data_IF_932708942774
#
_entry.id   IF_932708942774
#
_cell.length_a   1.000
_cell.length_b   1.000
_cell.length_c   1.000
_cell.angle_alpha   90.00
_cell.angle_beta   90.00
_cell.angle_gamma   90.00
#
_symmetry.space_group_name_H-M   'P 1'
#
loop_
_entity.id
_entity.type
_entity.pdbx_description
1 polymer ?
#
# COMPACT_ATOMS: atom_id res chain seq x y z
N UNK A 1 -27.55 27.13 -16.52
CA UNK A 1 -26.71 25.96 -17.01
C UNK A 1 -25.11 26.29 -17.57
N UNK A 2 -25.33 27.94 -17.87
CA UNK A 2 -24.02 28.59 -18.68
C UNK A 2 -22.70 28.49 -17.52
N UNK A 3 -23.19 28.83 -16.22
CA UNK A 3 -22.47 28.74 -14.78
C UNK A 3 -22.03 27.30 -14.44
N UNK A 4 -23.07 26.51 -14.49
CA UNK A 4 -22.62 24.72 -14.49
C UNK A 4 -21.61 24.45 -15.42
N UNK A 5 -21.50 25.08 -16.37
CA UNK A 5 -20.62 24.26 -17.86
C UNK A 5 -19.26 25.16 -17.52
N UNK A 6 -19.40 26.41 -17.01
CA UNK A 6 -17.95 27.47 -16.97
C UNK A 6 -17.58 26.63 -15.42
N UNK A 7 -18.48 26.33 -14.61
CA UNK A 7 -17.75 25.15 -13.77
C UNK A 7 -16.80 24.41 -13.93
N UNK A 8 -17.66 23.36 -14.62
CA UNK A 8 -17.05 21.98 -14.94
C UNK A 8 -15.73 22.25 -15.55
N UNK A 9 -15.71 23.10 -17.21
CA UNK A 9 -14.59 23.56 -17.50
C UNK A 9 -13.62 23.38 -16.75
N UNK A 10 -13.42 24.82 -15.86
CA UNK A 10 -12.64 25.36 -15.42
C UNK A 10 -12.10 24.22 -14.01
N UNK A 11 -13.12 23.22 -13.13
CA UNK A 11 -12.78 21.91 -12.76
C UNK A 11 -11.71 20.93 -13.21
N UNK A 12 -12.38 20.79 -14.52
CA UNK A 12 -11.89 19.62 -15.80
C UNK A 12 -10.27 20.12 -15.44
N UNK A 13 -10.33 21.77 -16.08
CA UNK A 13 -8.84 22.17 -16.42
C UNK A 13 -8.28 21.85 -15.33
N UNK A 14 -8.44 22.31 -13.75
CA UNK A 14 -7.21 22.03 -12.96
C UNK A 14 -6.86 21.02 -12.57
N UNK A 15 -8.15 20.11 -12.72
CA UNK A 15 -7.91 18.41 -12.62
C UNK A 15 -6.90 18.03 -13.14
N UNK A 16 -6.82 18.10 -14.84
CA UNK A 16 -5.80 18.30 -15.56
C UNK A 16 -4.35 18.88 -15.07
N UNK A 17 -4.35 20.08 -14.33
CA UNK A 17 -2.83 21.05 -13.94
C UNK A 17 -2.38 20.00 -13.07
N UNK A 18 -3.22 19.03 -11.85
CA UNK A 18 -2.73 19.15 -10.96
C UNK A 18 -2.29 17.68 -11.43
N UNK A 19 -2.57 16.72 -12.39
CA UNK A 19 -2.74 15.22 -12.96
C UNK A 19 -1.17 15.60 -13.41
N UNK A 20 -0.71 16.84 -14.05
CA UNK A 20 0.51 17.21 -14.83
C UNK A 20 1.64 17.18 -13.86
N UNK A 21 0.99 17.32 -12.31
CA UNK A 21 2.40 17.80 -11.63
C UNK A 21 2.47 15.94 -10.73
N UNK A 22 1.60 15.14 -11.18
CA UNK A 22 1.90 13.36 -10.47
C UNK A 22 3.12 12.86 -11.50
N UNK A 23 3.03 13.38 -12.82
CA UNK A 23 3.95 12.41 -13.60
C UNK A 23 5.31 13.07 -13.53
N UNK A 24 6.03 12.20 -13.28
CA UNK A 24 7.65 12.70 -13.73
C UNK A 24 8.22 12.86 -15.05
N UNK A 25 7.83 14.09 -14.98
CA UNK A 25 8.27 15.13 -16.25
C UNK A 25 9.22 15.96 -15.35
N UNK A 26 10.32 15.73 -16.69
CA UNK A 26 11.71 16.37 -16.71
C UNK A 26 11.48 18.40 -15.96
N UNK A 27 12.60 18.51 -15.06
CA UNK A 27 12.16 19.46 -14.46
C UNK A 27 12.23 20.81 -15.59
N UNK A 28 12.42 20.84 -16.71
CA UNK A 28 11.78 22.18 -17.70
C UNK A 28 10.27 22.13 -18.03
N UNK A 29 9.67 20.54 -17.64
CA UNK A 29 8.43 20.87 -18.12
C UNK A 29 7.49 20.78 -16.91
N UNK A 30 8.11 21.01 -15.72
CA UNK A 30 7.65 21.21 -14.12
C UNK A 30 7.47 22.66 -14.62
N UNK A 31 9.01 23.72 -15.03
CA UNK A 31 8.82 24.87 -15.12
C UNK A 31 7.97 25.51 -16.73
N UNK A 32 7.82 24.77 -17.50
CA UNK A 32 6.34 24.74 -18.43
C UNK A 32 5.27 25.38 -18.12
N UNK A 33 4.87 23.99 -16.64
CA UNK A 33 3.38 23.83 -16.09
C UNK A 33 3.49 25.10 -15.65
N UNK A 34 4.30 25.87 -14.65
CA UNK A 34 4.34 26.76 -13.59
C UNK A 34 4.15 28.28 -14.68
N UNK A 35 4.94 28.42 -16.03
CA UNK A 35 4.90 29.45 -17.44
C UNK A 35 3.27 29.85 -17.49
N UNK A 36 2.69 28.25 -17.71
CA UNK A 36 1.34 28.35 -18.38
C UNK A 36 0.43 29.15 -16.39
N UNK A 37 0.92 28.67 -15.74
CA UNK A 37 0.30 29.60 -14.45
C UNK A 37 0.30 31.40 -14.02
N UNK A 38 0.86 31.26 -15.09
CA UNK A 38 1.20 33.04 -15.17
C UNK A 38 0.42 33.95 -15.63
N UNK A 39 -0.74 33.53 -15.61
CA UNK A 39 -2.22 34.30 -15.85
C UNK A 39 -3.11 34.18 -14.92
N UNK A 40 -3.05 33.35 -14.16
CA UNK A 40 -3.96 33.21 -12.52
C UNK A 40 -3.40 34.13 -11.41
N UNK A 41 -4.04 35.28 -11.46
CA UNK A 41 -3.68 36.13 -10.20
C UNK A 41 -3.52 35.11 -8.74
N UNK A 42 -2.68 35.37 -8.19
CA UNK A 42 -1.89 34.80 -7.20
C UNK A 42 -1.28 33.48 -7.14
N UNK A 43 -0.47 32.92 -7.82
CA UNK A 43 0.47 31.66 -8.45
C UNK A 43 1.44 32.04 -8.66
N UNK A 44 2.02 33.60 -8.86
CA UNK A 44 3.54 33.79 -9.11
C UNK A 44 4.38 33.35 -8.05
N UNK A 45 4.27 33.08 -7.28
CA UNK A 45 5.18 32.99 -5.93
C UNK A 45 5.78 31.32 -5.53
N UNK A 46 5.35 30.14 -6.27
CA UNK A 46 5.66 29.14 -6.46
C UNK A 46 7.62 28.29 -7.18
N UNK A 47 8.03 28.71 -6.67
CA UNK A 47 9.26 28.19 -6.78
C UNK A 47 9.07 26.96 -6.63
N UNK A 48 9.45 25.62 -6.78
CA UNK A 48 9.53 24.01 -7.28
C UNK A 48 9.88 23.70 -5.64
N UNK A 49 8.61 23.59 -4.93
CA UNK A 49 8.75 22.99 -3.51
C UNK A 49 9.11 21.87 -3.21
N UNK A 50 9.43 20.90 -2.88
CA UNK A 50 9.43 19.55 -3.01
C UNK A 50 8.23 18.61 -2.48
N UNK A 51 6.93 19.84 -2.07
CA UNK A 51 5.75 19.51 -1.36
C UNK A 51 5.22 19.24 -2.71
N UNK A 52 5.08 20.15 -4.14
CA UNK A 52 4.14 20.21 -4.85
C UNK A 52 3.84 18.88 -5.17
N UNK A 53 4.17 17.68 -5.67
CA UNK A 53 3.33 16.66 -6.21
C UNK A 53 2.70 16.28 -4.93
N UNK A 54 3.08 15.94 -3.51
CA UNK A 54 1.83 15.59 -2.78
C UNK A 54 0.85 16.84 -2.34
N UNK A 55 1.03 17.68 -2.60
CA UNK A 55 -0.29 19.19 -2.51
C UNK A 55 -1.12 18.50 -3.26
N UNK A 56 -0.49 18.79 -5.15
CA UNK A 56 -1.12 18.17 -6.45
C UNK A 56 -1.93 16.87 -6.42
N UNK A 57 -1.30 15.96 -5.59
CA UNK A 57 -2.59 14.63 -5.21
C UNK A 57 -3.18 14.69 -4.43
N UNK A 58 -3.11 15.55 -3.16
CA UNK A 58 -4.29 15.33 -1.88
C UNK A 58 -5.27 16.53 -2.85
N UNK A 59 -5.31 17.79 -3.41
CA UNK A 59 -5.92 18.86 -3.91
C UNK A 59 -7.10 17.83 -5.00
N UNK A 60 -6.29 16.76 -6.08
CA UNK A 60 -6.98 16.21 -7.00
C UNK A 60 -7.81 15.19 -6.19
N UNK A 61 -7.16 14.30 -5.25
CA UNK A 61 -7.82 13.58 -4.72
C UNK A 61 -9.33 14.34 -3.68
N UNK A 62 -9.43 15.44 -3.06
CA UNK A 62 -10.31 15.86 -2.90
C UNK A 62 -11.33 16.13 -4.13
N UNK A 63 -10.77 16.93 -5.53
CA UNK A 63 -11.74 17.33 -5.78
C UNK A 63 -12.13 16.15 -6.56
N UNK A 64 -11.74 15.34 -7.27
CA UNK A 64 -12.14 13.92 -7.58
C UNK A 64 -13.20 12.99 -5.96
N UNK A 65 -13.05 13.42 -4.82
CA UNK A 65 -13.99 13.29 -3.84
C UNK A 65 -15.68 13.99 -3.92
N UNK A 66 -15.01 15.28 -4.39
CA UNK A 66 -16.23 16.35 -3.86
C UNK A 66 -17.58 15.88 -5.64
N UNK A 67 -16.73 16.16 -6.14
CA UNK A 67 -17.04 15.91 -7.27
C UNK A 67 -16.97 14.38 -7.95
N UNK A 68 -17.52 13.47 -7.20
CA UNK A 68 -17.12 12.03 -7.29
C UNK A 68 -18.80 11.49 -7.62
N UNK A 69 -18.95 10.21 -7.70
CA UNK A 69 -20.28 9.34 -8.42
C UNK A 69 -21.21 9.72 -6.85
N UNK A 70 -21.09 10.51 -5.65
CA UNK A 70 -22.04 10.91 -4.99
C UNK A 70 -22.23 12.00 -4.88
N UNK A 71 -21.99 13.18 -5.89
CA UNK A 71 -22.41 14.20 -5.69
C UNK A 71 -24.00 14.18 -6.04
N UNK A 72 -24.50 13.74 -7.12
CA UNK A 72 -26.35 13.83 -7.44
C UNK A 72 -26.45 12.89 -6.42
N UNK A 73 -26.34 12.57 -5.30
CA UNK A 73 -27.25 11.80 -4.31
C UNK A 73 -27.59 12.75 -3.35
N UNK A 74 -28.55 12.50 -2.84
CA UNK A 74 -29.73 12.86 -1.21
C UNK A 74 -30.40 14.27 -2.37
N UNK A 75 -31.01 14.17 -3.37
CA UNK A 75 -31.82 15.12 -3.88
C UNK A 75 -31.01 16.30 -4.99
N UNK A 76 -29.40 16.20 -5.26
CA UNK A 76 -28.95 17.24 -5.96
C UNK A 76 -28.61 16.64 -7.25
N UNK A 77 -29.94 15.86 -8.06
CA UNK A 77 -29.21 15.58 -9.16
C UNK A 77 -28.49 16.31 -10.43
N UNK A 78 -29.07 18.18 -10.47
CA UNK A 78 -28.95 19.01 -11.00
C UNK A 78 -27.73 19.07 -11.05
N UNK A 79 -26.51 18.44 -10.51
CA UNK A 79 -25.18 18.84 -10.19
C UNK A 79 -24.67 17.61 -10.90
N UNK A 80 -25.50 16.48 -11.66
CA UNK A 80 -24.62 15.39 -12.13
C UNK A 80 -23.91 15.46 -13.33
N UNK A 81 -24.24 16.60 -14.16
CA UNK A 81 -22.82 16.91 -15.17
C UNK A 81 -21.50 17.10 -14.31
N UNK A 82 -21.71 17.59 -13.36
CA UNK A 82 -20.37 17.81 -12.76
C UNK A 82 -19.83 16.75 -12.02
N UNK A 83 -20.15 15.59 -11.99
CA UNK A 83 -19.42 14.01 -11.80
C UNK A 83 -18.13 13.81 -12.52
N UNK A 84 -17.38 14.03 -12.19
CA UNK A 84 -15.77 13.25 -12.50
C UNK A 84 -15.15 12.12 -12.04
N UNK A 85 -15.19 11.21 -13.37
CA UNK A 85 -14.48 9.66 -13.00
C UNK A 85 -12.87 9.92 -13.42
N UNK A 86 -12.90 9.37 -12.65
CA UNK A 86 -10.61 9.68 -13.04
C UNK A 86 -10.38 7.98 -14.53
N UNK A 87 -10.04 8.92 -15.45
CA UNK A 87 -9.78 7.99 -16.55
C UNK A 87 -8.50 6.62 -16.08
N UNK A 88 -8.40 5.90 -16.58
CA UNK A 88 -7.99 4.69 -16.67
C UNK A 88 -6.14 4.95 -16.11
N UNK A 89 -5.87 6.05 -17.19
CA UNK A 89 -4.27 6.53 -16.81
C UNK A 89 -4.27 7.36 -16.20
N UNK A 90 -5.13 8.30 -15.27
CA UNK A 90 -4.86 8.98 -13.93
C UNK A 90 -5.15 8.07 -12.81
N UNK A 91 -5.87 7.08 -12.90
CA UNK A 91 -5.92 6.03 -11.70
C UNK A 91 -4.50 5.28 -11.37
N UNK A 92 -4.16 5.04 -12.66
CA UNK A 92 -2.80 4.56 -12.36
C UNK A 92 -1.78 5.41 -12.11
N UNK A 93 -1.95 6.48 -12.45
CA UNK A 93 -1.10 7.83 -12.10
C UNK A 93 -1.22 8.00 -10.39
N UNK A 94 -2.18 7.78 -10.28
CA UNK A 94 -2.43 8.03 -8.52
C UNK A 94 -2.26 6.67 -7.92
N UNK A 95 -2.06 5.40 -8.33
CA UNK A 95 -1.31 4.73 -7.51
C UNK A 95 -0.28 4.27 -7.65
N UNK A 96 0.42 4.86 -8.95
CA UNK A 96 2.45 5.14 -8.88
C UNK A 96 2.36 6.06 -7.93
N UNK A 97 2.23 7.04 -7.60
CA UNK A 97 2.38 8.10 -6.71
C UNK A 97 2.18 7.51 -5.57
N UNK A 98 1.24 6.81 -5.05
CA UNK A 98 0.93 6.17 -4.00
C UNK A 98 2.08 4.79 -3.83
N UNK A 99 2.06 4.61 -4.68
CA UNK A 99 3.83 3.21 -4.32
C UNK A 99 4.95 4.17 -4.04
N UNK A 100 4.98 5.16 -4.99
CA UNK A 100 6.19 5.90 -4.95
C UNK A 100 6.75 6.82 -3.69
N UNK A 101 5.94 7.58 -2.94
CA UNK A 101 5.57 8.51 -2.37
C UNK A 101 5.22 7.66 -0.88
N UNK A 102 4.35 6.73 -0.57
CA UNK A 102 3.84 6.08 0.59
C UNK A 102 4.91 4.76 1.00
N UNK A 103 4.95 4.05 -0.18
CA UNK A 103 5.49 2.68 0.05
C UNK A 103 7.13 2.89 0.12
N UNK A 104 7.67 3.11 -0.84
CA UNK A 104 9.07 3.13 -1.04
C UNK A 104 9.70 3.17 -0.55
N UNK A 105 9.55 4.18 0.47
CA UNK A 105 10.80 4.99 1.80
C UNK A 105 10.70 3.60 3.01
N UNK A 106 9.82 2.65 3.02
CA UNK A 106 10.14 1.74 3.67
C UNK A 106 10.83 0.46 3.48
N UNK A 107 12.24 0.63 2.83
CA UNK A 107 13.36 -0.16 2.11
C UNK A 107 14.43 0.44 2.72
N UNK A 108 14.70 1.76 2.60
CA UNK A 108 16.00 2.14 2.96
C UNK A 108 16.41 2.68 4.57
N UNK A 109 15.44 2.17 5.09
CA UNK A 109 16.11 2.64 6.71
C UNK A 109 17.22 1.17 7.28
N UNK A 110 16.83 -0.08 6.66
CA UNK A 110 17.37 -1.07 6.49
C UNK A 110 18.79 -0.93 6.90
N UNK A 111 19.63 -0.69 5.50
CA UNK A 111 21.06 -0.26 5.14
C UNK A 111 21.51 0.88 6.00
N UNK A 112 20.99 1.64 6.73
CA UNK A 112 21.31 3.28 7.49
C UNK A 112 21.43 2.24 8.77
N UNK A 113 20.61 1.64 9.66
CA UNK A 113 20.92 1.20 10.81
C UNK A 113 21.85 -0.22 10.75
N UNK A 114 22.09 -0.68 9.99
CA UNK A 114 22.97 -1.88 9.72
C UNK A 114 24.74 -1.53 9.69
N UNK A 115 24.89 -0.19 9.45
CA UNK A 115 26.27 -0.18 9.41
C UNK A 115 26.73 0.18 10.63
N UNK A 116 26.60 -0.36 11.55
CA UNK A 116 27.22 0.59 13.09
C UNK A 116 27.00 -0.14 14.47
N UNK A 117 27.39 -1.54 13.96
CA UNK A 117 27.61 -2.79 15.34
C UNK A 117 28.71 -3.28 14.90
N UNK A 118 29.68 -2.70 15.29
CA UNK A 118 31.40 -3.49 15.40
C UNK A 118 30.80 -3.97 17.08
N UNK A 119 31.04 -4.80 17.65
CA UNK A 119 31.45 -4.51 18.98
C UNK A 119 32.72 -4.26 19.44
N UNK A 120 32.74 -2.88 20.20
CA UNK A 120 33.95 -2.50 20.41
C UNK A 120 34.90 -2.97 20.77
N UNK A 121 36.00 -3.64 20.34
CA UNK A 121 37.30 -4.00 21.15
C UNK A 121 37.55 -2.60 21.93
N UNK A 122 37.55 -3.19 23.08
CA UNK A 122 38.07 -2.34 24.09
C UNK A 122 39.81 -1.53 24.04
N UNK A 123 39.83 -0.49 23.31
CA UNK A 123 41.21 0.02 23.35
C UNK A 123 41.52 -0.14 25.07
N UNK A 124 42.87 -0.69 25.09
CA UNK A 124 43.90 -0.16 25.96
C UNK A 124 44.30 1.09 26.13
N UNK A 125 43.70 1.95 27.04
CA UNK A 125 43.82 3.39 26.96
C UNK A 125 45.13 3.70 27.85
N UNK A 126 46.03 3.94 27.30
CA UNK A 126 47.04 4.46 27.83
C UNK A 126 46.94 6.40 28.31
N UNK A 127 46.99 6.65 29.50
CA UNK A 127 46.03 7.88 30.56
C UNK A 127 46.89 8.79 29.96
N UNK A 128 46.29 10.65 29.04
CA UNK A 128 46.46 11.67 28.66
C UNK A 128 46.03 12.21 27.70
N UNK A 129 45.44 11.53 26.75
CA UNK A 129 44.68 12.21 25.92
C UNK A 129 43.53 13.03 26.01
N UNK A 130 42.94 14.29 25.83
CA UNK A 130 41.78 14.70 25.48
C UNK A 130 40.67 13.85 24.80
N UNK A 131 39.50 13.45 25.31
CA UNK A 131 38.56 13.12 25.11
C UNK A 131 38.03 13.62 23.49
N UNK A 132 37.54 13.62 22.29
CA UNK A 132 37.09 13.96 21.51
C UNK A 132 35.58 14.56 22.15
N UNK A 133 34.81 15.81 21.68
CA UNK A 133 33.28 15.86 21.95
C UNK A 133 32.19 14.71 21.51
N UNK A 134 31.71 14.14 22.52
CA UNK A 134 30.74 12.98 21.95
C UNK A 134 29.34 14.02 20.97
N UNK A 135 29.49 13.73 19.72
CA UNK A 135 28.43 14.18 18.37
C UNK A 135 26.82 13.96 19.77
N UNK A 136 26.27 14.87 19.70
CA UNK A 136 24.99 14.87 20.32
C UNK A 136 24.17 13.41 20.36
N UNK A 137 23.40 13.00 20.94
CA UNK A 137 22.87 12.01 20.45
C UNK A 137 21.34 12.99 19.55
N UNK A 138 20.95 12.25 18.48
CA UNK A 138 19.81 12.44 17.61
C UNK A 138 19.24 13.55 18.47
N UNK A 139 19.37 14.81 17.50
CA UNK A 139 18.69 16.07 17.80
C UNK A 139 17.04 15.68 17.79
N UNK A 140 16.60 16.17 18.98
CA UNK A 140 14.74 16.44 18.87
C UNK A 140 14.32 16.79 17.74
N UNK A 141 15.24 17.61 16.60
CA UNK A 141 14.61 18.35 15.39
C UNK A 141 14.31 17.33 14.46
N UNK A 142 15.35 15.99 14.90
CA UNK A 142 15.13 14.59 13.77
C UNK A 142 14.02 14.11 14.01
N UNK A 143 13.40 13.88 14.76
CA UNK A 143 12.50 13.45 15.50
C UNK A 143 10.97 14.00 15.33
N UNK A 144 11.09 14.83 14.92
CA UNK A 144 9.91 15.68 14.77
C UNK A 144 9.75 15.86 13.49
N UNK A 145 10.53 15.93 12.33
CA UNK A 145 10.34 15.92 10.94
C UNK A 145 10.55 14.89 10.64
N UNK A 146 10.73 13.45 11.27
CA UNK A 146 10.06 12.46 11.04
C UNK A 146 8.91 11.83 11.19
N UNK A 147 7.69 12.30 12.31
CA UNK A 147 6.97 12.48 12.55
C UNK A 147 5.93 13.26 11.52
N UNK A 148 6.34 14.53 11.40
CA UNK A 148 5.85 15.75 10.03
C UNK A 148 5.95 14.84 8.64
N UNK A 149 6.74 13.78 8.16
CA UNK A 149 6.70 13.36 6.94
C UNK A 149 6.14 12.08 7.34
N UNK A 150 5.59 11.31 8.07
CA UNK A 150 5.46 9.87 8.22
C UNK A 150 3.57 10.60 8.62
N UNK A 151 3.45 11.85 8.83
CA UNK A 151 2.31 11.89 8.74
C UNK A 151 1.59 12.33 7.78
N UNK A 152 2.47 13.45 6.89
CA UNK A 152 2.05 13.91 5.58
C UNK A 152 1.65 12.69 4.50
N UNK A 153 2.50 11.16 4.30
CA UNK A 153 2.37 10.01 4.36
C UNK A 153 1.39 9.54 4.38
N UNK A 154 0.85 9.27 5.93
CA UNK A 154 -0.18 8.72 6.20
C UNK A 154 -1.44 9.42 5.57
N UNK A 155 -1.58 10.79 5.42
CA UNK A 155 -2.30 11.76 4.63
C UNK A 155 -2.67 11.36 3.05
N UNK A 156 -1.32 11.16 2.50
CA UNK A 156 -2.10 10.49 1.21
C UNK A 156 -2.23 9.53 1.08
N UNK A 157 -2.21 8.56 1.82
CA UNK A 157 -2.66 6.96 1.69
C UNK A 157 -4.51 7.02 2.21
N UNK A 158 -4.40 7.76 3.56
CA UNK A 158 -5.69 8.00 3.91
C UNK A 158 -6.82 8.67 2.25
N UNK A 159 -6.06 9.65 1.70
CA UNK A 159 -6.75 10.23 0.85
C UNK A 159 -6.86 9.06 -0.72
N UNK A 160 -6.41 8.56 -0.79
CA UNK A 160 -6.37 7.55 -1.97
C UNK A 160 -7.58 6.40 -1.20
N UNK A 161 -7.53 5.64 -0.42
CA UNK A 161 -8.30 4.72 0.78
C UNK A 161 -9.80 5.78 0.52
N UNK A 162 -9.91 6.60 0.47
CA UNK A 162 -11.70 7.52 0.52
C UNK A 162 -11.44 7.36 -0.93
N UNK A 163 -10.40 7.46 -1.78
CA UNK A 163 -11.53 7.44 -2.90
C UNK A 163 -11.93 6.23 -3.40
N UNK A 164 -11.12 4.83 -2.43
CA UNK A 164 -11.88 3.70 -2.88
C UNK A 164 -13.14 3.91 -2.25
N UNK A 165 -13.42 4.17 -0.84
CA UNK A 165 -14.43 3.62 0.21
C UNK A 165 -15.42 4.31 -0.53
N UNK A 166 -15.16 4.94 -1.01
CA UNK A 166 -16.48 6.67 -1.60
C UNK A 166 -16.84 6.08 -3.71
N UNK A 167 -16.37 5.38 -3.97
CA UNK A 167 -16.82 4.62 -5.51
C UNK A 167 -16.25 5.31 -6.29
N UNK A 168 -15.11 6.09 -6.11
CA UNK A 168 -14.23 6.90 -6.93
C UNK A 168 -13.30 6.28 -7.95
N UNK A 169 -12.85 5.17 -7.37
CA UNK A 169 -11.78 4.48 -7.57
C UNK A 169 -12.22 2.77 -7.65
N UNK A 170 -12.44 1.99 -8.55
CA UNK A 170 -13.07 0.57 -8.44
C UNK A 170 -12.14 -0.09 -6.88
N UNK A 171 -12.97 -1.25 -6.64
CA UNK A 171 -12.58 -1.35 -5.12
C UNK A 171 -11.39 -2.48 -5.72
N UNK A 172 -11.37 -2.93 -6.91
CA UNK A 172 -10.23 -3.17 -7.32
C UNK A 172 -8.69 -3.14 -6.69
N UNK A 173 -8.78 -1.73 -7.34
CA UNK A 173 -7.54 -0.23 -6.86
C UNK A 173 -6.60 -0.76 -5.45
N UNK A 174 -7.75 -1.20 -4.29
CA UNK A 174 -7.49 -1.53 -2.92
C UNK A 174 -6.37 -2.56 -2.80
N UNK A 175 -6.12 -3.28 -4.18
CA UNK A 175 -4.78 -4.32 -4.07
C UNK A 175 -3.88 -3.82 -3.74
N UNK A 176 -3.58 -2.96 -4.46
CA UNK A 176 -2.66 -2.00 -4.20
C UNK A 176 -2.09 -1.38 -2.82
N UNK A 177 -3.22 -1.51 -2.45
CA UNK A 177 -3.07 -1.03 -0.78
C UNK A 177 -2.92 -1.98 0.09
N UNK A 178 -4.14 -3.59 -0.02
CA UNK A 178 -3.59 -4.57 0.99
C UNK A 178 -2.69 -5.39 0.92
N UNK A 179 -1.49 -5.35 0.16
CA UNK A 179 -0.47 -5.96 -0.42
C UNK A 179 0.81 -5.69 1.04
N UNK A 180 0.23 -4.21 1.49
CA UNK A 180 0.99 -3.97 2.90
C UNK A 180 0.58 -4.26 3.99
N UNK A 181 -0.55 -4.86 3.88
CA UNK A 181 -1.04 -5.49 4.98
C UNK A 181 -0.33 -6.36 6.09
N UNK A 182 0.85 -7.17 5.70
CA UNK A 182 1.54 -8.19 6.08
C UNK A 182 2.96 -7.67 6.84
N UNK A 183 3.47 -6.54 6.50
CA UNK A 183 4.27 -6.17 7.21
C UNK A 183 3.80 -5.44 8.78
N UNK A 184 3.44 -6.09 9.09
CA UNK A 184 2.25 -6.11 10.54
C UNK A 184 2.29 -7.11 11.49
N UNK A 185 2.57 -8.44 10.78
CA UNK A 185 2.66 -9.56 12.02
C UNK A 185 3.87 -10.43 12.10
N UNK A 186 4.68 -10.48 12.36
CA UNK A 186 5.99 -11.63 12.84
C UNK A 186 5.38 -11.84 14.11
N UNK A 187 4.67 -13.08 14.38
CA UNK A 187 4.41 -13.57 15.49
C UNK A 187 5.31 -14.75 15.35
N UNK A 188 6.27 -15.02 16.25
CA UNK A 188 7.13 -16.20 16.27
C UNK A 188 6.26 -17.29 16.64
N UNK A 189 6.11 -18.65 15.71
CA UNK A 189 5.71 -19.86 15.85
C UNK A 189 6.65 -20.24 17.53
N UNK A 190 6.36 -20.64 18.60
CA UNK A 190 6.90 -21.37 19.88
C UNK A 190 7.45 -22.38 19.20
N UNK A 191 8.56 -23.02 19.15
CA UNK A 191 9.34 -24.06 19.02
C UNK A 191 8.53 -24.63 20.46
N UNK A 192 8.30 -26.05 20.85
CA UNK A 192 7.87 -26.81 21.83
C UNK A 192 8.77 -26.62 22.95
N UNK A 193 8.79 -26.28 23.78
CA UNK A 193 9.78 -25.94 24.86
C UNK A 193 10.11 -27.28 25.45
N UNK A 194 11.50 -27.54 24.94
CA UNK A 194 11.99 -28.59 26.28
C UNK A 194 12.74 -28.27 27.27
N UNK A 195 12.97 -29.08 28.79
CA UNK A 195 12.86 -28.66 29.88
C UNK A 195 13.50 -27.25 30.39
N UNK A 196 13.31 -26.37 30.93
CA UNK A 196 14.03 -24.69 31.06
C UNK A 196 15.03 -25.32 32.20
N UNK A 197 16.17 -24.97 31.90
CA UNK A 197 16.83 -24.50 33.09
C UNK A 197 18.07 -23.24 33.09
N UNK A 198 18.05 -22.65 33.85
CA UNK A 198 19.21 -21.88 34.24
C UNK A 198 18.53 -19.66 33.63
N UNK A 199 17.67 -19.41 34.24
CA UNK A 199 17.73 -17.66 33.97
C UNK A 199 19.11 -17.35 34.59
N UNK A 200 19.79 -16.70 33.63
CA UNK A 200 21.04 -15.64 33.32
C UNK A 200 20.34 -14.30 32.91
N UNK A 201 20.37 -13.29 33.54
CA UNK A 201 19.44 -11.83 32.67
C UNK A 201 20.28 -11.54 31.69
N UNK A 202 19.89 -11.49 30.47
CA UNK A 202 20.33 -11.05 29.37
C UNK A 202 18.89 -10.33 28.29
N UNK A 203 18.68 -9.11 28.03
CA UNK A 203 17.91 -8.42 27.49
C UNK A 203 16.70 -9.04 26.50
N UNK A 204 15.15 -8.80 27.55
CA UNK A 204 14.35 -8.94 26.28
C UNK A 204 14.16 -7.85 25.23
N UNK A 205 14.63 -8.48 23.62
CA UNK A 205 14.55 -7.70 22.81
C UNK A 205 13.36 -7.03 22.91
N UNK A 206 12.93 -5.70 22.40
CA UNK A 206 12.05 -4.70 22.01
C UNK A 206 11.31 -6.06 21.05
N UNK A 207 9.61 -5.76 21.16
CA UNK A 207 9.44 -6.50 19.98
C UNK A 207 9.25 -5.61 19.00
N UNK A 208 9.35 -5.97 17.77
CA UNK A 208 9.55 -4.79 16.56
C UNK A 208 8.72 -3.82 16.68
N UNK A 209 9.13 -2.54 17.13
CA UNK A 209 8.26 -1.66 17.34
C UNK A 209 7.77 -0.69 16.35
N UNK A 210 8.31 -0.95 15.10
CA UNK A 210 8.24 -0.31 13.20
C UNK A 210 7.16 -0.83 12.94
N UNK A 211 6.12 -1.98 13.36
CA UNK A 211 5.35 -2.44 12.56
C UNK A 211 3.84 -1.96 12.84
N UNK A 212 3.58 -0.53 11.86
CA UNK A 212 2.36 -0.37 11.27
C UNK A 212 1.88 1.78 10.81
N UNK A 213 3.33 1.69 10.35
CA UNK A 213 3.31 3.05 9.86
C UNK A 213 1.66 3.58 9.26
N UNK A 214 1.39 2.60 8.91
CA UNK A 214 0.08 2.86 8.13
C UNK A 214 -1.23 1.74 8.43
N UNK A 215 -0.63 0.63 9.48
CA UNK A 215 -1.68 -0.59 9.46
C UNK A 215 -3.36 -0.51 9.56
N UNK A 216 -3.18 0.68 10.57
CA UNK A 216 -4.68 1.29 10.84
C UNK A 216 -5.60 1.62 9.96
N UNK A 217 -5.13 2.61 8.93
CA UNK A 217 -5.36 3.42 8.20
C UNK A 217 -5.64 2.05 7.06
N UNK A 218 -5.14 1.05 6.61
CA UNK A 218 -5.41 -0.18 5.60
C UNK A 218 -6.12 -1.08 6.59
N UNK A 219 -6.29 -1.34 7.74
CA UNK A 219 -7.12 -2.00 8.37
C UNK A 219 -8.66 -1.18 8.34
N UNK A 220 -8.33 -0.12 8.46
CA UNK A 220 -9.66 0.58 8.73
C UNK A 220 -10.30 0.36 6.72
N UNK A 221 -9.80 0.71 6.36
CA UNK A 221 -10.08 0.65 4.66
C UNK A 221 -10.54 -0.96 4.52
N UNK A 222 -9.54 -2.30 4.79
CA UNK A 222 -10.25 -3.25 4.80
C UNK A 222 -11.78 -3.86 5.33
N UNK A 223 -11.49 -2.75 6.78
CA UNK A 223 -12.80 -2.84 7.20
C UNK A 223 -14.15 -2.26 6.22
N UNK A 224 -14.14 -0.61 6.18
CA UNK A 224 -14.99 -0.54 5.46
C UNK A 224 -15.48 -0.78 3.85
N UNK A 225 -14.15 -1.41 3.23
CA UNK A 225 -14.70 -2.23 1.46
C UNK A 225 -15.40 -3.59 1.63
N UNK A 226 -14.81 -4.26 2.55
CA UNK A 226 -15.75 -5.33 3.45
C UNK A 226 -17.25 -5.10 3.64
N UNK A 227 -17.90 -4.04 4.17
CA UNK A 227 -18.84 -3.48 4.88
C UNK A 227 -19.96 -2.88 3.42
N UNK A 228 -18.79 -2.21 2.37
CA UNK A 228 -19.37 -1.81 0.87
C UNK A 228 -19.55 -2.91 0.10
N UNK A 229 -18.59 -4.25 -0.23
CA UNK A 229 -19.05 -5.11 -1.13
C UNK A 229 -18.31 -5.91 -0.36
N UNK A 230 -19.10 -7.63 -0.10
CA UNK A 230 -18.17 -8.59 0.40
C UNK A 230 -17.66 -9.26 -0.43
N UNK A 231 -18.51 -9.30 -1.47
CA UNK A 231 -17.77 -10.76 -2.81
C UNK A 231 -16.48 -9.88 -3.09
N UNK A 232 -16.70 -8.63 -3.61
CA UNK A 232 -16.12 -7.80 -4.40
C UNK A 232 -13.98 -7.51 -3.69
N UNK A 233 -14.72 -7.55 -2.53
CA UNK A 233 -13.62 -7.17 -1.30
C UNK A 233 -13.11 -8.56 -1.25
N UNK A 234 -13.25 -9.83 -0.83
CA UNK A 234 -12.66 -11.15 -1.02
C UNK A 234 -11.80 -11.15 -2.55
N UNK A 235 -12.19 -10.87 -3.88
CA UNK A 235 -11.89 -11.07 -4.44
C UNK A 235 -10.76 -9.87 -4.98
N UNK A 236 -10.60 -8.54 -4.44
CA UNK A 236 -9.59 -8.01 -4.04
C UNK A 236 -8.49 -8.33 -3.17
N UNK A 237 -8.58 -8.88 -2.22
CA UNK A 237 -7.75 -9.50 -1.64
C UNK A 237 -7.15 -10.33 -2.34
N UNK A 238 -7.76 -11.31 -2.47
CA UNK A 238 -7.29 -12.60 -3.77
C UNK A 238 -6.72 -11.89 -4.85
N UNK A 239 -6.90 -10.68 -5.24
CA UNK A 239 -6.01 -9.99 -6.65
C UNK A 239 -4.52 -9.71 -5.92
N UNK A 240 -4.83 -9.03 -5.07
CA UNK A 240 -3.18 -8.55 -4.18
C UNK A 240 -1.86 -10.03 -4.11
N UNK A 241 -2.70 -11.27 -3.51
CA UNK A 241 -1.87 -12.27 -3.35
C UNK A 241 -1.40 -12.76 -5.11
N UNK A 242 -2.72 -12.72 -5.94
CA UNK A 242 -2.20 -13.38 -7.18
C UNK A 242 -1.15 -11.88 -7.79
N UNK A 243 -1.09 -11.23 -7.78
CA UNK A 243 -0.22 -9.68 -8.11
C UNK A 243 1.10 -10.22 -7.75
N UNK A 244 0.62 -10.31 -6.20
CA UNK A 244 2.47 -10.44 -5.94
C UNK A 244 2.99 -11.50 -6.00
N UNK A 245 2.25 -12.59 -6.35
CA UNK A 245 2.70 -14.11 -6.67
C UNK A 245 3.34 -13.82 -8.48
N UNK A 246 2.63 -13.10 -8.94
CA UNK A 246 3.20 -12.64 -10.33
C UNK A 246 4.41 -12.10 -10.41
N UNK A 247 4.20 -10.79 -10.00
CA UNK A 247 5.70 -10.40 -9.55
C UNK A 247 6.94 -11.04 -9.25
N UNK A 248 6.37 -11.77 -8.24
CA UNK A 248 7.84 -12.16 -8.03
C UNK A 248 8.13 -13.69 -9.01
N UNK A 249 7.34 -14.21 -9.15
CA UNK A 249 7.48 -15.09 -10.65
C UNK A 249 8.13 -14.62 -11.68
N UNK A 250 8.02 -13.52 -12.00
CA UNK A 250 8.54 -12.46 -13.02
C UNK A 250 10.00 -12.29 -12.66
N UNK A 251 10.40 -12.26 -11.20
CA UNK A 251 11.68 -11.67 -10.78
C UNK A 251 12.74 -12.30 -11.14
N UNK A 252 11.97 -13.72 -10.59
CA UNK A 252 12.95 -15.12 -10.39
C UNK A 252 13.37 -15.97 -11.20
N UNK A 253 12.22 -15.95 -12.84
CA UNK A 253 12.34 -16.76 -13.47
C UNK A 253 12.38 -18.52 -13.16
N UNK A 254 11.63 -18.83 -12.46
CA UNK A 254 11.45 -20.06 -12.29
C UNK A 254 10.85 -20.67 -11.14
N UNK A 255 10.09 -22.26 -11.48
CA UNK A 255 9.30 -22.66 -9.79
C UNK A 255 9.75 -22.59 -8.68
N UNK A 256 11.32 -22.53 -8.34
CA UNK A 256 11.92 -22.10 -7.50
C UNK A 256 11.34 -21.12 -6.34
N UNK A 257 10.68 -20.52 -6.29
CA UNK A 257 9.82 -19.89 -5.55
C UNK A 257 9.25 -19.91 -4.12
N UNK A 258 9.13 -21.23 -4.01
CA UNK A 258 8.77 -21.69 -3.22
C UNK A 258 9.69 -21.57 -2.06
N UNK A 259 10.69 -21.23 -2.27
CA UNK A 259 12.10 -21.19 -1.36
C UNK A 259 12.39 -19.79 -0.61
N UNK A 260 11.84 -18.58 -1.63
CA UNK A 260 12.17 -17.70 -1.59
C UNK A 260 11.55 -16.78 -0.41
N UNK A 261 11.75 -15.45 0.23
CA UNK A 261 11.67 -15.25 1.53
C UNK A 261 10.23 -14.29 0.87
N UNK A 262 10.59 -13.79 -0.17
CA UNK A 262 9.23 -13.16 -1.03
C UNK A 262 7.92 -13.83 -0.42
N UNK A 263 8.03 -15.20 -1.32
CA UNK A 263 6.75 -16.39 -1.08
C UNK A 263 6.41 -16.51 0.25
N UNK A 264 7.49 -16.57 1.26
CA UNK A 264 6.72 -16.60 2.62
C UNK A 264 6.11 -15.79 3.03
N UNK A 265 6.66 -14.24 2.67
CA UNK A 265 5.86 -13.02 2.77
C UNK A 265 4.46 -13.07 2.03
N UNK A 266 4.31 -13.22 1.40
CA UNK A 266 3.07 -13.63 0.38
C UNK A 266 2.02 -14.52 0.96
N UNK A 267 2.68 -15.63 1.77
CA UNK A 267 1.90 -16.60 2.34
C UNK A 267 1.37 -16.09 3.78
N UNK A 268 2.51 -15.25 4.63
CA UNK A 268 1.95 -14.47 5.75
C UNK A 268 1.07 -13.56 5.56
N UNK A 269 1.03 -13.48 4.67
CA UNK A 269 0.07 -11.52 3.73
C UNK A 269 -1.45 -12.89 3.59
N UNK A 270 -1.62 -13.95 3.42
CA UNK A 270 -2.61 -15.07 3.19
C UNK A 270 -2.99 -15.17 4.36
N UNK A 271 -1.99 -15.69 5.31
CA UNK A 271 -2.72 -16.00 6.66
C UNK A 271 -3.10 -14.77 7.31
N UNK A 272 -2.95 -13.40 7.69
CA UNK A 272 -3.69 -12.48 8.02
C UNK A 272 -4.76 -12.18 7.01
N UNK A 273 -5.14 -11.86 5.77
CA UNK A 273 -6.64 -11.90 5.41
C UNK A 273 -7.20 -12.94 5.65
N UNK A 274 -6.90 -14.55 5.72
CA UNK A 274 -7.47 -15.52 5.93
C UNK A 274 -8.43 -15.51 7.26
N UNK A 275 -7.66 -14.60 8.74
CA UNK A 275 -8.03 -14.49 10.12
C UNK A 275 -9.70 -13.07 9.49
N UNK A 276 -9.78 -12.00 8.88
CA UNK A 276 -10.43 -11.68 8.61
C UNK A 276 -11.75 -12.12 8.05
N UNK A 277 -11.92 -13.33 7.72
CA UNK A 277 -13.21 -14.06 7.49
C UNK A 277 -13.37 -15.03 8.40
N UNK A 278 -12.58 -14.62 9.49
CA UNK A 278 -13.18 -15.93 10.80
C UNK A 278 -13.77 -15.10 11.88
N UNK A 279 -14.27 -13.46 11.55
CA UNK A 279 -14.93 -12.77 12.62
C UNK A 279 -16.16 -12.40 12.06
N UNK A 280 -16.72 -13.11 11.04
CA UNK A 280 -18.21 -13.48 10.33
C UNK A 280 -18.18 -14.71 9.47
N UNK A 281 -17.66 -16.05 10.10
CA UNK A 281 -17.73 -16.67 9.29
C UNK A 281 -18.85 -16.78 7.77
N UNK A 282 -20.14 -17.01 8.84
CA UNK A 282 -21.29 -17.77 7.76
C UNK A 282 -21.68 -16.23 6.94
N UNK A 283 -21.52 -15.31 7.10
CA UNK A 283 -21.68 -13.84 5.83
C UNK A 283 -20.57 -13.90 5.17
N UNK A 284 -19.53 -14.45 5.45
CA UNK A 284 -18.35 -14.49 4.19
C UNK A 284 -18.11 -15.21 3.76
N UNK A 285 -19.42 -16.69 4.08
CA UNK A 285 -19.10 -18.19 3.26
C UNK A 285 -18.98 -17.67 1.97
N UNK A 286 -19.88 -17.48 1.27
CA UNK A 286 -19.79 -17.56 -0.34
C UNK A 286 -18.72 -16.65 -1.03
N UNK A 287 -18.06 -15.55 -0.04
CA UNK A 287 -16.99 -14.81 -0.52
C UNK A 287 -15.83 -15.51 -0.75
N UNK A 288 -15.89 -16.44 0.62
CA UNK A 288 -14.91 -17.25 0.33
C UNK A 288 -14.61 -18.35 -0.44
N UNK A 289 -15.74 -18.81 -0.54
CA UNK A 289 -15.96 -19.98 -1.95
C UNK A 289 -15.82 -19.48 -3.13
N UNK A 290 -16.18 -18.35 -3.33
CA UNK A 290 -15.58 -17.62 -4.69
C UNK A 290 -14.14 -17.42 -5.15
N UNK A 291 -13.83 -17.11 -3.67
CA UNK A 291 -12.08 -16.80 -3.80
C UNK A 291 -11.62 -18.02 -3.85
N UNK A 292 -11.92 -19.37 -3.24
CA UNK A 292 -11.45 -20.69 -3.44
C UNK A 292 -11.46 -21.25 -4.94
N UNK A 293 -12.45 -20.96 -5.37
CA UNK A 293 -13.08 -21.35 -7.04
C UNK A 293 -12.19 -20.45 -8.07
N UNK A 294 -12.40 -19.21 -7.77
CA UNK A 294 -10.92 -18.10 -8.58
C UNK A 294 -9.68 -18.38 -8.20
N UNK A 295 -9.18 -18.97 -6.76
CA UNK A 295 -7.96 -19.22 -6.93
C UNK A 295 -7.38 -20.23 -7.40
N UNK A 296 -8.18 -21.23 -7.49
CA UNK A 296 -7.76 -22.77 -8.22
C UNK A 296 -8.22 -22.31 -9.65
N UNK A 297 -9.00 -21.48 -10.15
CA UNK A 297 -8.75 -21.33 -11.90
C UNK A 297 -7.48 -20.46 -12.21
N UNK A 298 -7.44 -19.73 -10.74
CA UNK A 298 -5.51 -18.81 -10.93
C UNK A 298 -4.07 -20.05 -11.02
N UNK A 299 -4.52 -20.77 -10.65
CA UNK A 299 -3.64 -21.78 -10.29
C UNK A 299 -3.12 -22.78 -11.39
N UNK A 300 -4.42 -22.65 -11.89
CA UNK A 300 -4.10 -23.52 -13.12
C UNK A 300 -4.56 -23.22 -14.71
N UNK A 301 -4.47 -21.82 -14.88
CA UNK A 301 -4.37 -20.75 -15.88
C UNK A 301 -3.05 -21.47 -16.43
N UNK A 302 -3.31 -21.28 -18.19
CA UNK A 302 -2.07 -22.17 -18.71
C UNK A 302 -1.48 -20.72 -19.62
N UNK A 303 -0.33 -20.70 -19.49
CA UNK A 303 0.63 -19.55 -19.60
C UNK A 303 0.08 -19.31 -21.39
N UNK A 304 0.37 -17.76 -21.18
CA UNK A 304 -0.31 -17.81 -22.32
C UNK A 304 1.12 -17.89 -24.17
N UNK A 305 0.86 -18.32 -24.34
CA UNK A 305 2.02 -19.21 -25.76
C UNK A 305 1.62 -20.17 -26.55
N UNK A 306 2.24 -20.50 -27.56
CA UNK A 306 2.03 -21.63 -28.80
C UNK A 306 2.86 -22.77 -28.17
N UNK A 307 1.81 -23.40 -27.14
CA UNK A 307 2.53 -24.60 -26.77
C UNK A 307 1.60 -25.47 -25.47
N UNK A 308 0.58 -26.16 -26.46
CA UNK A 308 -0.05 -27.06 -25.51
C UNK A 308 1.14 -27.95 -24.63
N UNK A 309 0.53 -28.48 -23.51
CA UNK A 309 1.48 -28.92 -22.48
C UNK A 309 2.46 -28.40 -21.24
N UNK A 310 2.68 -27.19 -21.32
CA UNK A 310 3.63 -26.44 -20.25
C UNK A 310 2.87 -26.67 -19.26
N UNK A 311 3.82 -27.17 -17.70
CA UNK A 311 2.67 -27.23 -16.83
C UNK A 311 2.54 -25.52 -16.34
N UNK A 312 1.57 -25.54 -15.55
CA UNK A 312 1.13 -23.84 -14.99
C UNK A 312 1.87 -23.39 -14.33
N UNK A 313 2.13 -22.38 -14.30
CA UNK A 313 3.31 -21.48 -14.15
C UNK A 313 2.45 -21.10 -12.19
N UNK A 314 1.36 -20.79 -12.05
CA UNK A 314 0.83 -20.58 -10.98
C UNK A 314 0.79 -21.88 -10.15
N UNK A 315 0.92 -23.01 -9.67
CA UNK A 315 0.71 -23.89 -9.23
C UNK A 315 1.16 -23.15 -7.28
N UNK A 316 2.46 -22.66 -7.41
CA UNK A 316 2.62 -22.45 -6.12
C UNK A 316 1.70 -21.62 -5.38
N UNK A 317 0.70 -20.97 -6.03
CA UNK A 317 -0.31 -20.36 -5.69
C UNK A 317 -1.19 -21.06 -4.22
N UNK A 318 -1.83 -22.74 -5.04
CA UNK A 318 -2.38 -23.14 -4.05
C UNK A 318 -1.93 -23.11 -2.56
N UNK A 319 -0.72 -23.01 -2.39
CA UNK A 319 -0.20 -23.30 -0.66
C UNK A 319 -0.65 -21.83 -0.36
N UNK A 320 -0.71 -20.53 -0.83
CA UNK A 320 -0.94 -19.08 -0.48
C UNK A 320 -2.57 -19.54 -0.28
N UNK A 321 -3.44 -20.12 -0.97
CA UNK A 321 -4.71 -20.23 -1.23
C UNK A 321 -5.10 -21.29 0.15
N UNK A 322 -3.89 -22.36 0.62
CA UNK A 322 -4.19 -23.19 1.28
C UNK A 322 -4.30 -22.55 2.97
N UNK A 323 -4.47 -21.14 2.83
CA UNK A 323 -4.05 -20.62 4.23
C UNK A 323 -5.32 -20.03 4.56
N UNK A 324 -6.31 -20.20 3.73
CA UNK A 324 -7.56 -19.70 3.67
C UNK A 324 -8.64 -20.90 4.00
N UNK A 325 -8.15 -22.33 3.96
CA UNK A 325 -8.73 -23.91 3.88
C UNK A 325 -9.12 -23.71 5.39
N UNK A 326 -8.83 -23.45 6.40
CA UNK A 326 -9.30 -23.27 7.81
C UNK A 326 -10.51 -22.90 8.07
N UNK A 327 -10.60 -21.85 7.23
CA UNK A 327 -11.88 -20.75 7.09
C UNK A 327 -12.88 -21.56 6.51
N UNK A 328 -12.86 -22.31 5.94
CA UNK A 328 -13.53 -23.49 5.09
C UNK A 328 -14.99 -24.30 5.76
N UNK A 329 -15.96 -24.32 5.59
CA UNK A 329 -16.89 -24.99 6.75
C UNK A 329 -17.10 -26.47 6.23
N UNK A 330 -16.96 -27.94 7.10
CA UNK A 330 -16.95 -28.89 6.69
C UNK A 330 -17.28 -29.43 5.63
N UNK A 331 -18.97 -29.30 5.27
CA UNK A 331 -19.54 -29.37 4.17
C UNK A 331 -19.25 -28.81 2.52
N UNK A 332 -18.30 -27.71 2.81
CA UNK A 332 -17.67 -26.95 1.62
C UNK A 332 -16.35 -27.41 1.08
N UNK A 333 -15.84 -28.44 2.14
CA UNK A 333 -14.44 -28.77 1.58
C UNK A 333 -14.62 -30.08 1.04
N UNK A 334 -15.80 -30.67 0.62
CA UNK A 334 -16.00 -31.60 -0.36
C UNK A 334 -16.18 -31.33 -1.78
#
# INVERSE_FOLDING_TARGET
QEQLQSLKTRVTSFCSLCQSCLSDVDAGVREQVCRGWGDVEGVSGLALSPSLCPQAFMVLSDLLLVFGPQLPRDGRETLAPLVLLPEAGLQSQLAAFLMDHVFHHACSHEELSAMGTSPPRIPEVSPGMPVPPLSPPASAEDSENHIEELHQRRVLLAGFCKLIIYDVLELSAASDVFKHYAKVGGTQEACPAGPAAAWGHQALSPPPQFYSDYGDIIKETLNCTRQIDRQEWARTLLLSLQQQLMTELLLQQGPEIRAAEAFLEIRDLARHFSLLFSLQQLRNRPALLSMHKEGIQFAFQEPPGPGPGLPPLNLPFLEVLSEFSPRLLRPDKA
#
